data_IF_402774903030
#
_entry.id   IF_402774903030
#
_cell.length_a   1.000
_cell.length_b   1.000
_cell.length_c   1.000
_cell.angle_alpha   90.00
_cell.angle_beta   90.00
_cell.angle_gamma   90.00
#
_symmetry.space_group_name_H-M   'P 1'
#
loop_
_entity.id
_entity.type
_entity.pdbx_description
1 polymer ?
#
# COMPACT_ATOMS: atom_id res chain seq x y z
N UNK A 1 5.20 37.10 -26.08
CA UNK A 1 5.54 37.06 -24.13
C UNK A 1 4.48 36.32 -23.83
N UNK A 2 4.70 35.62 -22.89
CA UNK A 2 3.56 35.08 -21.98
C UNK A 2 2.15 34.71 -22.07
N UNK A 3 2.09 33.31 -21.34
CA UNK A 3 2.44 32.42 -20.45
C UNK A 3 1.65 30.87 -20.37
N UNK A 4 2.59 30.24 -20.59
CA UNK A 4 2.66 28.46 -20.27
C UNK A 4 2.80 28.53 -19.01
N UNK A 5 1.25 28.60 -18.20
CA UNK A 5 1.51 28.16 -16.69
C UNK A 5 0.48 27.33 -16.28
N UNK A 6 1.31 26.23 -16.03
CA UNK A 6 0.81 24.83 -14.94
C UNK A 6 -0.56 24.14 -15.82
N UNK A 7 -0.36 23.76 -16.61
CA UNK A 7 -1.25 22.56 -16.75
C UNK A 7 -1.26 21.02 -16.50
N UNK A 8 0.02 20.89 -16.05
CA UNK A 8 0.49 19.46 -16.39
C UNK A 8 0.46 19.15 -14.21
N UNK A 9 -0.86 19.07 -13.84
CA UNK A 9 -0.77 18.53 -12.47
C UNK A 9 -0.51 17.14 -12.71
N UNK A 10 0.28 16.25 -12.35
CA UNK A 10 0.18 14.78 -12.46
C UNK A 10 -0.83 14.40 -12.63
N UNK A 11 -1.17 13.44 -13.77
CA UNK A 11 -2.51 13.28 -14.19
C UNK A 11 -3.52 12.10 -13.09
N UNK A 12 -4.59 12.04 -12.90
CA UNK A 12 -4.99 11.38 -11.52
C UNK A 12 -4.65 10.09 -11.52
N UNK A 13 -4.80 9.70 -13.10
CA UNK A 13 -4.74 8.01 -13.33
C UNK A 13 -2.82 7.60 -12.79
N UNK A 14 -1.81 8.36 -13.09
CA UNK A 14 -0.47 8.39 -12.86
C UNK A 14 -0.21 8.70 -11.11
N UNK A 15 -0.78 9.57 -10.53
CA UNK A 15 -1.16 9.97 -8.85
C UNK A 15 -1.15 8.33 -8.30
N UNK A 16 -2.41 8.03 -8.84
CA UNK A 16 -3.23 6.75 -8.30
C UNK A 16 -2.39 5.65 -8.70
N UNK A 17 -1.94 5.22 -9.68
CA UNK A 17 -0.80 4.74 -9.76
C UNK A 17 0.14 3.75 -8.96
N UNK A 18 1.10 5.61 -8.61
CA UNK A 18 2.13 5.81 -7.87
C UNK A 18 1.76 5.45 -5.65
N UNK A 19 0.53 5.56 -5.93
CA UNK A 19 0.20 5.32 -4.71
C UNK A 19 -0.49 3.92 -3.93
N UNK A 20 -0.75 3.26 -5.53
CA UNK A 20 -0.89 1.69 -5.45
C UNK A 20 0.58 0.50 -5.05
N UNK A 21 1.52 1.41 -6.17
CA UNK A 21 2.87 1.11 -6.37
C UNK A 21 3.39 0.92 -4.41
N UNK A 22 3.28 2.37 -4.07
CA UNK A 22 3.30 2.28 -3.21
C UNK A 22 2.94 1.46 -1.78
N UNK A 23 1.71 1.32 -1.66
CA UNK A 23 0.81 -0.46 -0.97
C UNK A 23 1.44 -1.09 -1.38
N UNK A 24 2.15 -1.73 -2.61
CA UNK A 24 2.37 -2.90 -2.87
C UNK A 24 3.80 -3.29 -2.55
N UNK A 25 4.41 -2.50 -2.89
CA UNK A 25 5.81 -2.55 -2.63
C UNK A 25 6.48 -1.68 -1.21
N UNK A 26 6.22 -0.74 -0.46
CA UNK A 26 6.60 -0.46 0.64
C UNK A 26 5.56 -0.47 1.34
N UNK A 27 4.30 -0.95 1.92
CA UNK A 27 3.46 -0.54 3.28
C UNK A 27 3.55 -2.44 3.72
N UNK A 28 3.81 -2.31 4.87
CA UNK A 28 4.04 -3.58 5.82
C UNK A 28 2.43 -4.25 6.41
N UNK A 29 1.65 -3.00 5.89
CA UNK A 29 0.11 -3.05 6.85
C UNK A 29 -0.68 -3.09 5.81
N UNK A 30 -0.45 -3.29 3.89
CA UNK A 30 -1.01 -3.07 3.02
C UNK A 30 -1.97 -3.87 3.05
N UNK A 31 -1.95 -4.76 3.70
CA UNK A 31 -3.48 -5.80 3.71
C UNK A 31 -4.00 -5.00 4.89
N UNK A 32 -4.47 -4.91 5.85
CA UNK A 32 -5.06 -4.19 6.72
C UNK A 32 -5.74 -2.47 6.20
N UNK A 33 -4.56 -1.79 5.49
CA UNK A 33 -5.75 -0.70 4.33
C UNK A 33 -6.48 -1.41 3.54
N UNK A 34 -6.37 -2.53 2.49
CA UNK A 34 -7.33 -2.99 1.57
C UNK A 34 -8.15 -3.66 2.34
N UNK A 35 -8.39 -4.24 3.35
CA UNK A 35 -9.36 -4.67 4.09
C UNK A 35 -10.26 -3.86 4.84
N UNK A 36 -9.89 -3.05 5.61
CA UNK A 36 -10.36 -1.59 6.52
C UNK A 36 -10.94 -0.21 5.22
N UNK A 37 -10.15 0.22 4.19
CA UNK A 37 -10.74 0.94 3.43
C UNK A 37 -10.82 2.77 4.57
N UNK A 38 -9.69 2.43 5.61
CA UNK A 38 -9.88 3.26 6.35
C UNK A 38 -8.69 3.98 7.59
N UNK A 39 -8.68 4.31 7.89
CA UNK A 39 -7.69 4.65 9.06
C UNK A 39 -8.48 3.94 10.49
N UNK A 40 -7.70 2.49 10.56
CA UNK A 40 -8.23 1.82 11.77
C UNK A 40 -7.61 2.34 13.39
N UNK A 41 -6.63 3.07 12.91
CA UNK A 41 -6.72 3.36 14.42
C UNK A 41 -7.49 4.72 14.89
N UNK A 42 -7.26 5.04 16.28
CA UNK A 42 -7.95 6.17 17.14
C UNK A 42 -7.87 7.31 16.70
N UNK A 43 -6.50 7.26 16.34
CA UNK A 43 -5.98 8.83 15.96
C UNK A 43 -4.98 9.16 15.24
N UNK A 44 -5.10 9.93 14.20
CA UNK A 44 -4.09 10.38 13.14
C UNK A 44 -2.79 10.45 13.22
N UNK A 45 -2.08 9.63 13.34
CA UNK A 45 -0.84 10.30 13.59
C UNK A 45 0.25 11.09 12.67
N UNK A 46 0.03 10.46 11.30
CA UNK A 46 0.70 10.89 10.51
C UNK A 46 1.98 11.19 10.64
N UNK A 47 2.80 9.85 11.44
CA UNK A 47 3.95 9.98 11.27
C UNK A 47 4.32 9.12 10.09
N UNK A 48 5.32 9.75 9.71
CA UNK A 48 5.62 9.46 8.27
C UNK A 48 6.56 8.52 8.42
N UNK A 49 6.51 7.24 7.75
CA UNK A 49 7.62 5.77 7.41
C UNK A 49 8.18 5.81 5.92
N UNK A 50 8.96 4.97 5.91
CA UNK A 50 9.91 4.59 4.72
C UNK A 50 10.19 3.82 4.83
N UNK A 51 10.17 3.13 3.29
CA UNK A 51 10.48 1.54 3.50
C UNK A 51 10.62 1.39 1.19
N UNK A 52 11.83 0.76 0.77
CA UNK A 52 12.05 0.69 -0.13
C UNK A 52 12.25 2.69 -0.85
N UNK A 53 11.65 2.71 -2.23
CA UNK A 53 11.40 3.80 -2.72
C UNK A 53 10.26 5.22 -2.05
N UNK A 54 10.06 4.84 -1.09
CA UNK A 54 8.75 5.34 -0.68
C UNK A 54 8.69 5.78 0.83
N UNK A 55 8.03 7.37 0.62
CA UNK A 55 7.83 7.65 2.10
C UNK A 55 6.58 7.87 2.52
N UNK A 56 5.28 7.37 3.26
CA UNK A 56 3.99 7.09 3.28
C UNK A 56 3.68 7.05 4.79
N UNK A 57 2.51 8.08 5.18
CA UNK A 57 1.08 7.27 6.33
C UNK A 57 0.26 7.51 6.00
N UNK A 58 -0.38 6.75 6.68
CA UNK A 58 -1.96 6.75 7.02
C UNK A 58 -2.55 7.66 7.76
N UNK A 59 -3.58 8.62 7.43
CA UNK A 59 -4.44 9.13 8.05
C UNK A 59 -5.82 9.61 7.74
N UNK A 60 -6.16 10.04 8.82
CA UNK A 60 -7.99 9.96 8.58
C UNK A 60 -8.76 10.06 7.01
N UNK A 61 -7.94 11.32 5.98
CA UNK A 61 -8.18 11.88 4.71
C UNK A 61 -7.64 10.19 3.92
N UNK A 62 -7.18 9.58 4.25
CA UNK A 62 -5.95 8.15 2.97
C UNK A 62 -4.86 8.20 3.59
N UNK A 63 -4.53 7.44 2.55
CA UNK A 63 -2.91 7.20 2.33
C UNK A 63 -2.19 8.42 2.06
N UNK A 64 -1.52 9.03 2.29
CA UNK A 64 -0.42 10.06 2.14
C UNK A 64 1.04 9.21 1.83
N UNK A 65 1.68 9.60 0.46
CA UNK A 65 2.56 8.79 -0.05
C UNK A 65 3.60 9.89 -0.73
N UNK A 66 4.46 9.56 -1.11
CA UNK A 66 5.86 10.60 -1.79
C UNK A 66 6.92 9.64 -2.31
N UNK A 67 7.78 9.92 -2.90
CA UNK A 67 9.07 9.35 -3.64
C UNK A 67 10.26 9.88 -2.14
N UNK A 68 10.43 8.47 -1.46
CA UNK A 68 11.39 8.78 -0.46
C UNK A 68 12.54 9.94 -0.90
N UNK A 69 13.06 9.70 -2.14
CA UNK A 69 14.57 11.01 -2.78
C UNK A 69 13.74 12.18 -2.11
N UNK A 70 12.85 12.38 -3.02
CA UNK A 70 11.92 14.10 -2.48
C UNK A 70 11.35 14.41 -1.22
N UNK A 71 11.30 13.39 -0.21
CA UNK A 71 10.90 13.49 0.79
C UNK A 71 11.99 13.33 2.05
N UNK A 72 13.20 13.07 1.67
CA UNK A 72 14.31 12.95 2.41
C UNK A 72 15.15 14.74 2.02
N UNK A 73 14.58 15.39 1.80
CA UNK A 73 15.00 17.05 1.69
C UNK A 73 14.95 17.52 2.91
N UNK A 74 15.72 18.92 3.56
CA UNK A 74 16.31 19.09 4.84
C UNK A 74 15.03 18.73 5.29
N UNK A 75 15.07 17.95 6.37
CA UNK A 75 13.93 18.26 7.25
C UNK A 75 12.54 17.05 7.83
N UNK A 76 12.87 16.59 6.51
CA UNK A 76 11.97 14.93 6.22
C UNK A 76 11.01 14.72 7.45
N UNK A 77 12.04 13.74 8.62
CA UNK A 77 11.17 13.56 9.35
C UNK A 77 10.28 13.94 9.88
N UNK A 78 10.07 15.24 10.30
CA UNK A 78 8.48 15.62 10.65
C UNK A 78 8.20 16.38 10.16
N UNK A 79 7.89 15.85 8.87
CA UNK A 79 6.62 16.10 7.45
C UNK A 79 6.00 15.36 7.21
N UNK A 80 4.41 14.81 7.08
CA UNK A 80 4.21 14.09 6.56
C UNK A 80 4.14 14.15 4.91
N UNK A 81 4.04 13.00 3.61
CA UNK A 81 4.15 12.73 2.28
C UNK A 81 2.97 14.06 1.77
N UNK A 82 3.09 14.53 0.62
CA UNK A 82 2.76 15.42 0.10
C UNK A 82 1.16 14.98 -0.70
N UNK A 83 1.38 13.64 -1.13
CA UNK A 83 0.70 13.26 -2.14
C UNK A 83 -0.73 12.97 -1.28
N UNK A 84 -2.18 12.67 -1.38
CA UNK A 84 -2.90 11.83 -0.69
C UNK A 84 -3.76 11.15 -2.15
N UNK A 85 -3.65 9.91 -1.40
CA UNK A 85 -4.58 8.64 -2.10
C UNK A 85 -6.27 9.18 -0.99
N UNK A 86 -7.23 9.56 -1.49
CA UNK A 86 -8.14 9.44 -0.25
C UNK A 86 -8.97 8.11 -0.43
N UNK A 87 -9.44 8.09 0.94
CA UNK A 87 -10.06 6.63 1.27
C UNK A 87 -11.28 5.83 0.05
N UNK A 88 -12.14 7.05 -0.08
CA UNK A 88 -13.16 6.86 -1.46
C UNK A 88 -12.50 7.08 -2.31
N UNK A 89 -11.26 7.09 -2.70
CA UNK A 89 -10.40 6.94 -4.21
C UNK A 89 -10.04 5.43 -4.26
N UNK A 90 -9.37 5.54 -2.99
CA UNK A 90 -8.88 3.80 -2.89
C UNK A 90 -10.25 2.87 -2.93
N UNK A 91 -11.15 3.34 -2.17
CA UNK A 91 -12.62 2.32 -2.41
C UNK A 91 -12.70 2.08 -3.49
N UNK A 92 -12.92 3.55 -4.45
CA UNK A 92 -13.22 3.39 -6.02
C UNK A 92 -12.21 2.13 -6.69
N UNK A 93 -10.86 2.60 -6.23
CA UNK A 93 -9.87 1.35 -7.30
C UNK A 93 -10.20 -0.26 -6.59
N UNK A 94 -10.07 -0.70 -5.47
CA UNK A 94 -10.82 -2.09 -5.24
C UNK A 94 -11.23 -2.17 -4.25
N UNK A 95 -12.24 -1.29 -4.17
CA UNK A 95 -13.51 -2.15 -3.23
C UNK A 95 -14.51 -2.84 -3.56
N UNK A 96 -14.45 -3.08 -4.90
CA UNK A 96 -15.25 -4.07 -5.57
C UNK A 96 -15.10 -5.60 -5.25
N UNK A 97 -13.44 -5.31 -5.65
CA UNK A 97 -12.83 -6.35 -5.80
C UNK A 97 -13.59 -7.63 -4.71
N UNK A 98 -13.39 -9.17 -5.41
CA UNK A 98 -14.38 -10.22 -4.47
C UNK A 98 -12.87 -10.30 -3.62
N UNK A 99 -11.79 -10.47 -3.55
CA UNK A 99 -10.65 -10.76 -3.06
C UNK A 99 -10.57 -10.14 -2.00
N UNK A 100 -10.90 -9.26 -1.45
CA UNK A 100 -11.38 -8.62 -0.34
C UNK A 100 -12.29 -9.23 0.57
N UNK A 101 -13.00 -9.74 0.17
CA UNK A 101 -14.16 -10.71 0.97
C UNK A 101 -13.34 -11.49 1.51
N UNK A 102 -12.41 -12.45 1.38
CA UNK A 102 -12.14 -13.54 1.41
C UNK A 102 -10.70 -12.99 2.58
N UNK A 103 -9.91 -12.11 2.14
CA UNK A 103 -8.88 -11.41 3.33
C UNK A 103 -9.72 -11.05 4.34
N UNK A 104 -10.59 -10.27 4.44
CA UNK A 104 -11.78 -9.65 5.33
C UNK A 104 -12.32 -10.79 6.10
N UNK A 105 -12.68 -11.95 5.41
CA UNK A 105 -13.41 -13.04 6.72
C UNK A 105 -12.22 -13.63 7.24
N UNK A 106 -10.93 -14.04 6.50
CA UNK A 106 -9.20 -14.38 7.30
C UNK A 106 -9.51 -13.64 8.38
N UNK A 107 -9.37 -12.05 8.28
CA UNK A 107 -9.40 -11.24 9.48
C UNK A 107 -9.56 -11.55 10.43
N UNK A 108 -11.05 -11.38 10.30
CA UNK A 108 -12.00 -11.57 10.95
C UNK A 108 -12.00 -12.80 12.14
N UNK A 109 -11.02 -13.81 11.57
CA UNK A 109 -11.31 -15.03 12.23
C UNK A 109 -10.42 -14.92 13.32
N UNK A 110 -9.20 -13.95 12.68
CA UNK A 110 -8.02 -13.81 13.72
C UNK A 110 -7.84 -13.88 15.43
N UNK A 111 -7.34 -14.21 16.18
CA UNK A 111 -7.63 -14.10 17.28
C UNK A 111 -6.44 -12.45 17.91
N UNK A 112 -6.79 -11.98 18.69
CA UNK A 112 -6.36 -10.48 19.75
C UNK A 112 -5.24 -10.76 20.02
N UNK A 113 -4.41 -9.62 20.10
CA UNK A 113 -3.69 -9.06 18.78
C UNK A 113 -3.62 -9.28 18.05
N UNK A 114 -4.34 -8.88 16.65
CA UNK A 114 -4.15 -9.64 15.51
C UNK A 114 -3.12 -8.91 14.63
N UNK A 115 -2.47 -7.53 15.17
CA UNK A 115 -1.60 -7.35 14.37
C UNK A 115 -0.01 -8.24 13.80
N UNK A 116 0.24 -9.37 14.58
CA UNK A 116 1.22 -9.86 14.24
C UNK A 116 0.74 -10.75 12.81
N UNK A 117 -0.11 -11.05 12.59
CA UNK A 117 -0.73 -11.84 11.41
C UNK A 117 -1.05 -10.91 10.24
N UNK A 118 -2.04 -9.79 10.63
CA UNK A 118 -1.97 -8.93 9.49
C UNK A 118 -0.26 -8.52 8.65
N UNK A 119 1.10 -8.14 9.44
CA UNK A 119 2.22 -7.56 9.19
C UNK A 119 2.65 -8.98 8.10
N UNK A 120 3.09 -8.02 6.59
CA UNK A 120 3.73 -8.14 5.50
C UNK A 120 4.68 -9.67 5.94
N UNK A 121 4.16 -10.98 5.33
CA UNK A 121 5.31 -11.85 5.46
C UNK A 121 6.58 -11.55 4.45
N UNK A 122 7.83 -12.13 5.30
CA UNK A 122 9.34 -11.04 4.73
C UNK A 122 9.88 -11.92 3.35
N UNK A 123 8.92 -13.32 2.82
CA UNK A 123 9.41 -13.99 1.76
C UNK A 123 8.31 -13.11 0.56
N UNK A 124 7.54 -12.36 1.29
CA UNK A 124 6.68 -11.44 0.23
C UNK A 124 7.59 -9.95 0.26
N UNK A 125 8.05 -9.53 0.80
CA UNK A 125 8.99 -8.11 0.63
C UNK A 125 9.84 -8.05 -0.15
N UNK A 126 10.13 -6.81 -0.73
CA UNK A 126 11.10 -6.40 -2.06
C UNK A 126 12.04 -6.90 -2.35
N UNK A 127 12.73 -6.68 -0.90
CA UNK A 127 14.32 -7.78 -0.90
C UNK A 127 14.18 -9.42 0.53
N UNK A 128 13.62 -9.69 -0.03
CA UNK A 128 13.48 -11.10 0.74
C UNK A 128 14.79 -11.59 1.62
N UNK A 129 15.73 -11.54 1.06
CA UNK A 129 16.99 -11.44 1.21
C UNK A 129 18.36 -10.39 2.40
N UNK A 130 17.80 -9.34 2.72
CA UNK A 130 18.35 -8.44 3.27
C UNK A 130 17.69 -8.18 4.99
N UNK A 131 16.76 -9.10 5.01
CA UNK A 131 15.82 -8.84 6.14
C UNK A 131 17.05 -9.43 7.32
N UNK A 132 16.63 -8.75 8.77
CA UNK A 132 17.57 -9.85 9.71
C UNK A 132 16.84 -11.14 10.31
N UNK A 133 17.72 -12.10 10.48
CA UNK A 133 17.34 -13.42 10.86
C UNK A 133 15.81 -13.39 11.90
N UNK A 134 16.26 -12.16 12.94
CA UNK A 134 15.67 -12.53 14.18
C UNK A 134 14.07 -12.31 13.79
N UNK A 135 13.71 -11.33 12.70
CA UNK A 135 12.54 -11.01 12.26
C UNK A 135 11.57 -11.71 12.04
N UNK A 136 12.55 -13.15 11.18
CA UNK A 136 11.27 -13.93 10.39
C UNK A 136 11.36 -15.60 11.08
N UNK A 137 12.27 -16.19 12.47
CA UNK A 137 12.67 -17.17 13.05
C UNK A 137 11.23 -17.61 13.52
N UNK A 138 10.73 -16.89 13.23
CA UNK A 138 8.44 -17.66 14.32
C UNK A 138 7.36 -17.15 13.00
N UNK A 139 7.97 -17.19 11.91
CA UNK A 139 6.76 -17.09 10.88
C UNK A 139 6.08 -18.21 10.38
N UNK A 140 7.51 -19.09 10.22
CA UNK A 140 7.03 -20.91 9.77
C UNK A 140 6.39 -21.50 10.98
N UNK A 141 6.18 -21.53 12.37
CA UNK A 141 6.24 -22.18 13.24
C UNK A 141 4.71 -21.62 13.44
N UNK A 142 3.78 -20.95 13.02
CA UNK A 142 2.54 -20.60 13.49
C UNK A 142 1.75 -21.21 12.47
N UNK A 143 0.91 -21.63 13.13
CA UNK A 143 -0.39 -22.60 12.18
C UNK A 143 -1.17 -21.95 11.16
N UNK A 144 -1.44 -20.63 11.42
CA UNK A 144 -1.88 -19.69 10.43
C UNK A 144 -0.87 -18.96 9.27
N UNK A 145 0.25 -19.83 9.36
CA UNK A 145 1.06 -19.36 8.06
C UNK A 145 0.63 -19.51 6.69
N UNK A 146 -0.18 -20.34 6.36
CA UNK A 146 -0.31 -20.77 5.09
C UNK A 146 -1.24 -19.64 4.83
N UNK A 147 -2.77 -18.94 5.45
CA UNK A 147 -3.23 -18.65 5.50
C UNK A 147 -3.24 -17.52 5.42
N UNK A 148 -2.07 -16.52 6.19
CA UNK A 148 -1.40 -15.39 6.03
C UNK A 148 -0.79 -15.08 4.43
N UNK A 149 -0.08 -16.34 4.02
CA UNK A 149 0.58 -16.23 2.99
C UNK A 149 -0.52 -15.77 1.92
N UNK A 150 -1.06 -17.12 1.91
CA UNK A 150 -2.41 -16.82 0.87
C UNK A 150 -3.44 -15.26 1.06
N UNK A 151 -3.36 -14.55 2.24
CA UNK A 151 -4.04 -13.22 2.47
C UNK A 151 -3.39 -12.27 1.58
N UNK A 152 -1.80 -12.24 2.17
CA UNK A 152 -1.10 -11.37 1.48
C UNK A 152 -0.62 -11.16 -0.05
N UNK A 153 -0.97 -12.95 -0.37
CA UNK A 153 -0.92 -12.69 -2.20
C UNK A 153 -2.42 -12.44 -2.07
N UNK A 154 -3.09 -12.81 -2.47
CA UNK A 154 -4.36 -12.17 -2.81
C UNK A 154 -4.46 -10.39 -2.89
N UNK A 155 -4.07 -9.92 -1.85
CA UNK A 155 -3.69 -8.46 -1.49
C UNK A 155 -3.18 -7.55 -2.83
N UNK A 156 -1.56 -8.68 -2.57
CA UNK A 156 -0.81 -7.91 -3.65
C UNK A 156 -0.68 -8.29 -5.29
N UNK A 157 -1.84 -9.57 -5.80
CA UNK A 157 -2.38 -9.78 -7.18
C UNK A 157 -3.92 -8.79 -6.99
N UNK A 158 -4.70 -7.96 -6.42
CA UNK A 158 -5.84 -7.23 -6.41
C UNK A 158 -4.73 -5.93 -6.71
N UNK A 159 -3.59 -5.74 -6.00
CA UNK A 159 -3.12 -4.33 -6.40
C UNK A 159 -1.99 -4.04 -7.76
N UNK A 160 -1.82 -5.71 -8.14
CA UNK A 160 -1.29 -5.51 -9.40
C UNK A 160 -2.04 -5.42 -10.10
N UNK A 161 -3.68 -5.75 -10.02
CA UNK A 161 -4.45 -5.95 -11.24
C UNK A 161 -5.00 -4.44 -11.44
N UNK A 162 -5.21 -3.66 -10.42
CA UNK A 162 -5.58 -2.29 -10.34
C UNK A 162 -4.29 -1.44 -10.39
N UNK A 163 -3.25 -1.71 -10.74
CA UNK A 163 -2.18 -1.08 -10.97
C UNK A 163 -2.42 -1.17 -13.10
N UNK A 164 -2.58 -2.36 -12.94
CA UNK A 164 -2.27 -2.84 -15.07
C UNK A 164 -3.65 -2.72 -15.68
N UNK A 165 -4.71 -2.19 -14.82
CA UNK A 165 -5.77 -1.91 -15.42
C UNK A 165 -6.21 -0.30 -15.66
N UNK A 166 -5.03 0.82 -15.07
CA UNK A 166 -4.83 2.14 -15.45
C UNK A 166 -3.67 2.41 -16.11
N UNK A 167 -2.50 1.20 -16.46
CA UNK A 167 -2.02 1.70 -17.39
C UNK A 167 -2.44 1.80 -18.45
N UNK A 168 -1.88 2.65 -19.49
CA UNK A 168 -2.34 3.07 -21.33
C UNK A 168 -1.92 1.68 -21.66
N UNK A 169 -3.02 1.62 -22.62
CA UNK A 169 -2.53 -0.18 -23.44
C UNK A 169 -1.84 0.53 -24.64
N UNK A 170 -0.88 -0.25 -24.87
CA UNK A 170 -0.14 0.44 -25.80
C UNK A 170 -0.91 0.21 -27.25
N UNK A 171 -1.12 1.59 -27.71
CA UNK A 171 -1.61 1.79 -29.27
C UNK A 171 -1.00 0.88 -30.28
N UNK A 172 -1.12 -0.50 -30.02
CA UNK A 172 -0.69 -1.48 -31.07
C UNK A 172 -1.36 -2.63 -31.24
N UNK A 173 -2.10 -3.16 -30.27
CA UNK A 173 -3.72 -4.22 -31.26
C UNK A 173 -4.79 -3.82 -30.92
N UNK A 174 -5.65 -3.56 -32.00
CA UNK A 174 -6.57 -3.97 -32.15
C UNK A 174 -6.84 -4.80 -33.38
N UNK A 175 -7.68 -5.65 -33.06
CA UNK A 175 -7.82 -7.08 -34.67
C UNK A 175 -8.45 -5.90 -36.30
#
# INVERSE_FOLDING_TARGET
MTAQLELFGTQPAAAHVDALVCLRDAMSDALEVIVELRNPRPTDSRSPRAAGDWAFCVSNAGLRYQRATEWWGWGAWDRAPRHLLTWDDLSRLVGDDPRRAEVAAWVESLPMPRWQWLSRPHELGPDPAGWHPSYFCRDHVDDQWPARLRAWRLVLELLDDAIAGRQPTPAGERP
#
